data_IF_227784082057
#
_entry.id   IF_227784082057
#
_cell.length_a   1.000
_cell.length_b   1.000
_cell.length_c   1.000
_cell.angle_alpha   90.00
_cell.angle_beta   90.00
_cell.angle_gamma   90.00
#
_symmetry.space_group_name_H-M   'P 1'
#
loop_
_entity.id
_entity.type
_entity.pdbx_description
1 polymer ?
#
# COMPACT_ATOMS: atom_id res chain seq x y z
N UNK A 1 -2.23 13.52 -25.05
CA UNK A 1 -1.41 13.57 -23.52
C UNK A 1 -0.49 14.39 -23.43
N UNK A 2 -0.07 15.03 -22.24
CA UNK A 2 1.04 15.67 -21.97
C UNK A 2 2.59 14.82 -22.52
N UNK A 3 2.52 13.99 -21.90
CA UNK A 3 3.60 12.75 -22.27
C UNK A 3 4.29 12.69 -23.31
N UNK A 4 2.89 12.12 -23.95
CA UNK A 4 3.08 11.92 -25.78
C UNK A 4 3.44 13.34 -26.49
N UNK A 5 3.04 14.17 -26.10
CA UNK A 5 3.43 15.42 -26.34
C UNK A 5 4.71 15.85 -26.72
N UNK A 6 5.59 15.41 -25.23
CA UNK A 6 6.57 15.73 -25.08
C UNK A 6 7.74 14.98 -25.90
N UNK A 7 7.25 13.38 -26.09
CA UNK A 7 7.51 12.34 -26.91
C UNK A 7 7.92 12.51 -28.09
N UNK A 8 6.39 12.94 -28.41
CA UNK A 8 6.37 13.43 -30.42
C UNK A 8 6.92 14.48 -30.20
N UNK A 9 8.33 15.36 -29.72
CA UNK A 9 8.94 16.50 -29.62
C UNK A 9 8.53 17.57 -30.12
N UNK A 10 6.83 17.52 -29.91
CA UNK A 10 6.06 18.78 -30.36
C UNK A 10 6.49 20.61 -28.96
N UNK A 11 6.50 19.49 -27.56
CA UNK A 11 7.10 20.66 -27.07
C UNK A 11 8.28 20.71 -25.93
N UNK A 12 9.02 21.39 -25.49
CA UNK A 12 9.53 21.03 -24.87
C UNK A 12 9.22 20.98 -22.99
N UNK A 13 10.13 20.47 -22.00
CA UNK A 13 9.61 20.52 -20.43
C UNK A 13 9.03 21.85 -19.94
N UNK A 14 9.96 22.82 -20.33
CA UNK A 14 9.16 24.21 -19.50
C UNK A 14 7.50 24.63 -20.76
N UNK A 15 7.72 24.32 -21.95
CA UNK A 15 6.31 25.19 -22.49
C UNK A 15 5.34 23.70 -22.12
N UNK A 16 5.77 23.00 -21.63
CA UNK A 16 4.44 21.83 -21.07
C UNK A 16 4.25 22.54 -19.57
N UNK A 17 5.04 22.52 -18.94
CA UNK A 17 4.77 23.09 -17.97
C UNK A 17 4.11 24.67 -17.71
N UNK A 18 4.56 25.33 -18.34
CA UNK A 18 3.46 26.41 -17.90
C UNK A 18 1.80 26.80 -18.90
N UNK A 19 1.90 25.54 -20.30
CA UNK A 19 0.80 24.98 -20.86
C UNK A 19 -0.45 24.41 -19.49
N UNK A 20 0.25 23.43 -18.87
CA UNK A 20 -0.57 22.34 -18.25
C UNK A 20 -0.39 23.14 -16.89
N UNK A 21 0.01 23.53 -16.46
CA UNK A 21 0.34 24.10 -15.03
C UNK A 21 0.98 23.16 -14.01
N UNK A 22 1.47 22.13 -14.84
CA UNK A 22 2.35 21.22 -14.28
C UNK A 22 3.75 21.22 -13.49
N UNK A 23 4.25 20.68 -12.45
CA UNK A 23 5.41 20.86 -11.65
C UNK A 23 6.67 20.48 -12.32
N UNK A 24 7.64 20.65 -12.47
CA UNK A 24 8.85 19.85 -13.53
C UNK A 24 9.01 18.40 -12.79
N UNK A 25 8.59 18.54 -11.79
CA UNK A 25 8.83 16.98 -11.28
C UNK A 25 8.08 15.81 -11.49
N UNK A 26 6.69 16.32 -11.43
CA UNK A 26 5.29 15.34 -11.64
C UNK A 26 5.78 15.23 -13.29
N UNK A 27 6.08 16.27 -14.20
CA UNK A 27 5.95 16.17 -15.85
C UNK A 27 7.37 14.87 -16.03
N UNK A 28 8.64 15.46 -15.39
CA UNK A 28 9.61 14.36 -15.86
C UNK A 28 9.38 12.62 -15.26
N UNK A 29 8.50 12.71 -13.94
CA UNK A 29 8.06 11.54 -14.23
C UNK A 29 7.05 10.62 -14.62
N UNK A 30 5.78 11.18 -15.38
CA UNK A 30 5.15 10.94 -16.42
C UNK A 30 5.77 10.77 -17.07
N UNK A 31 6.53 11.36 -17.70
CA UNK A 31 8.01 11.18 -19.18
C UNK A 31 8.02 9.66 -19.07
N UNK A 32 9.11 9.96 -17.86
CA UNK A 32 9.59 8.44 -17.72
C UNK A 32 8.97 6.99 -17.56
N UNK A 33 8.03 7.54 -16.96
CA UNK A 33 6.88 5.90 -16.75
C UNK A 33 5.65 5.47 -18.06
N UNK A 34 6.07 6.59 -18.98
CA UNK A 34 5.37 6.38 -20.47
C UNK A 34 6.22 5.90 -21.45
N UNK A 35 7.90 6.13 -21.26
CA UNK A 35 8.42 5.58 -21.39
C UNK A 35 8.68 4.05 -21.86
N UNK A 36 8.29 3.54 -20.35
CA UNK A 36 8.63 2.77 -20.00
C UNK A 36 7.29 1.49 -20.30
N UNK A 37 6.26 2.26 -20.00
CA UNK A 37 5.05 1.30 -19.74
C UNK A 37 3.99 2.14 -21.30
N UNK A 38 4.28 3.00 -22.02
CA UNK A 38 3.11 3.58 -23.01
C UNK A 38 2.07 3.94 -22.61
N UNK A 39 1.11 3.40 -23.10
CA UNK A 39 -0.86 4.08 -22.22
C UNK A 39 -0.72 3.13 -21.07
N UNK A 40 -0.29 1.56 -20.69
CA UNK A 40 -0.37 1.08 -19.34
C UNK A 40 0.20 1.77 -18.44
N UNK A 41 0.92 2.88 -18.51
CA UNK A 41 1.56 3.69 -17.66
C UNK A 41 0.71 4.27 -16.84
N UNK A 42 -0.57 5.02 -17.06
CA UNK A 42 -1.72 5.63 -16.60
C UNK A 42 -2.91 4.71 -17.00
N UNK A 43 -2.62 3.43 -16.30
CA UNK A 43 -3.67 2.17 -16.07
C UNK A 43 -3.68 2.45 -14.85
N UNK A 44 -5.16 3.06 -13.98
CA UNK A 44 -5.65 3.21 -12.48
C UNK A 44 -5.62 2.12 -12.56
N UNK A 45 -5.47 0.96 -11.71
CA UNK A 45 -5.40 -0.32 -10.63
C UNK A 45 -6.82 -0.14 -9.72
N UNK A 46 -7.52 -0.35 -9.91
CA UNK A 46 -8.29 -0.72 -8.84
C UNK A 46 -7.98 -1.14 -7.43
N UNK A 47 -8.05 -0.15 -6.33
CA UNK A 47 -7.35 -0.74 -5.18
C UNK A 47 -5.90 -0.54 -4.90
N UNK A 48 -5.36 -0.78 -3.56
CA UNK A 48 -3.78 -0.52 -2.77
C UNK A 48 -3.45 -1.86 -3.89
N UNK A 49 -2.49 -1.43 -3.87
CA UNK A 49 -1.28 -2.75 -4.65
C UNK A 49 -0.80 -3.58 -3.49
N UNK A 50 -1.05 -5.11 -3.62
CA UNK A 50 -0.09 -5.58 -2.42
C UNK A 50 1.26 -5.99 -2.99
N UNK A 51 2.15 -6.07 -2.34
CA UNK A 51 3.70 -6.87 -2.45
C UNK A 51 3.62 -7.89 -1.92
N UNK A 52 3.97 -8.74 -2.02
CA UNK A 52 4.35 -10.12 -1.37
C UNK A 52 6.23 -9.77 -0.20
N UNK A 53 6.08 -10.46 0.78
CA UNK A 53 7.24 -10.30 1.25
C UNK A 53 8.63 -10.78 0.71
N UNK A 54 8.56 -11.65 -0.31
CA UNK A 54 9.75 -11.99 -0.80
C UNK A 54 10.01 -11.17 -1.95
N UNK A 55 8.95 -10.52 -2.28
CA UNK A 55 8.77 -9.39 -3.72
C UNK A 55 9.75 -8.20 -2.91
N UNK A 56 9.36 -7.55 -1.68
CA UNK A 56 9.73 -6.52 -1.03
C UNK A 56 11.64 -6.85 -0.35
N UNK A 57 11.54 -8.04 -0.33
CA UNK A 57 13.40 -8.49 0.34
C UNK A 57 14.35 -7.97 -0.78
N UNK A 58 13.97 -8.75 -1.94
CA UNK A 58 14.51 -8.84 -2.77
C UNK A 58 14.76 -7.57 -3.66
N UNK A 59 13.98 -6.49 -3.65
CA UNK A 59 14.17 -5.28 -4.27
C UNK A 59 15.07 -4.44 -3.17
N UNK A 60 14.30 -4.23 -1.84
CA UNK A 60 15.33 -3.72 -1.18
C UNK A 60 16.96 -4.24 -0.50
N UNK A 61 17.17 -5.46 -1.01
CA UNK A 61 18.16 -5.81 -1.15
C UNK A 61 19.08 -5.82 -2.50
N UNK A 62 18.45 -5.46 -3.61
CA UNK A 62 19.04 -4.94 -4.86
C UNK A 62 19.43 -3.31 -4.34
N UNK A 63 18.59 -2.40 -3.44
CA UNK A 63 19.39 -1.45 -3.44
C UNK A 63 20.32 -1.45 -2.54
N UNK A 64 20.32 -2.40 -1.55
CA UNK A 64 21.68 -2.58 -0.20
C UNK A 64 22.68 -2.71 -0.85
N UNK A 65 22.58 -3.49 -1.36
CA UNK A 65 23.88 -4.10 -2.71
C UNK A 65 24.22 -3.45 -3.84
N UNK A 66 23.62 -2.25 -3.86
CA UNK A 66 24.32 -0.99 -4.71
C UNK A 66 24.04 -1.49 -6.45
N UNK A 67 22.65 -2.66 -6.71
CA UNK A 67 22.76 -3.24 -7.92
C UNK A 67 21.87 -2.10 -8.70
N UNK A 68 21.43 -0.88 -7.84
CA UNK A 68 20.77 0.00 -8.67
C UNK A 68 19.86 1.26 -7.54
N UNK A 69 19.77 2.55 -8.46
CA UNK A 69 19.38 2.96 -7.24
C UNK A 69 17.52 3.08 -7.10
N UNK A 70 17.16 3.45 -5.85
CA UNK A 70 15.73 3.64 -5.84
C UNK A 70 14.79 4.03 -7.04
N UNK A 71 15.77 5.05 -8.03
CA UNK A 71 15.04 5.33 -8.91
C UNK A 71 14.86 4.34 -10.07
N UNK A 72 16.12 4.11 -10.28
CA UNK A 72 15.95 2.36 -11.21
C UNK A 72 15.50 1.42 -11.10
N UNK A 73 15.31 0.69 -9.61
CA UNK A 73 14.44 -0.19 -9.21
C UNK A 73 12.95 0.10 -9.07
N UNK A 74 12.24 1.46 -9.25
CA UNK A 74 10.80 1.68 -9.01
C UNK A 74 10.93 1.85 -10.22
N UNK A 75 11.49 2.29 -11.40
CA UNK A 75 11.21 2.71 -12.79
C UNK A 75 11.25 1.36 -13.08
N UNK A 76 12.40 -0.08 -13.15
CA UNK A 76 12.11 -1.29 -13.50
C UNK A 76 11.05 -1.81 -13.22
N UNK A 77 10.63 -2.06 -11.72
CA UNK A 77 9.52 -3.29 -11.27
C UNK A 77 8.47 -1.76 -11.18
N UNK A 78 7.15 -2.50 -11.02
CA UNK A 78 6.15 -2.24 -10.82
C UNK A 78 5.18 -1.34 -9.76
N UNK A 79 6.62 -0.94 -8.87
CA UNK A 79 6.35 -0.38 -7.59
C UNK A 79 5.87 0.92 -7.64
N UNK A 80 4.50 0.88 -6.85
CA UNK A 80 3.43 2.26 -6.83
C UNK A 80 4.52 3.06 -7.22
N UNK A 81 5.53 3.73 -6.01
CA UNK A 81 6.16 5.13 -5.62
C UNK A 81 7.79 4.98 -5.44
N UNK A 82 8.27 5.92 -5.58
CA UNK A 82 9.64 6.10 -4.86
C UNK A 82 9.26 5.78 -3.32
N UNK A 83 8.31 6.30 -2.69
CA UNK A 83 7.88 6.63 -1.38
C UNK A 83 7.76 5.25 -0.67
N UNK A 84 7.34 4.34 -1.59
CA UNK A 84 6.92 2.97 -1.24
C UNK A 84 8.25 1.90 -1.10
N UNK A 85 9.09 2.16 -1.48
CA UNK A 85 10.56 0.88 -1.38
C UNK A 85 11.56 2.02 -0.73
N UNK A 86 11.48 2.96 -0.61
CA UNK A 86 12.00 3.53 1.14
C UNK A 86 11.34 3.31 1.93
N UNK A 87 9.93 3.47 2.34
CA UNK A 87 9.39 3.00 3.60
C UNK A 87 9.79 1.25 3.78
N UNK A 88 10.05 0.45 2.64
CA UNK A 88 10.25 -0.75 2.74
C UNK A 88 11.96 -1.06 3.83
N UNK A 89 13.24 -0.25 2.76
CA UNK A 89 14.28 -0.19 3.00
C UNK A 89 14.40 0.24 4.29
N UNK A 90 13.78 0.98 4.98
CA UNK A 90 13.55 2.10 6.34
C UNK A 90 12.89 0.75 7.39
N UNK A 91 11.69 0.31 7.19
CA UNK A 91 11.66 -1.19 8.29
C UNK A 91 12.37 -2.05 7.86
N UNK A 92 12.86 -2.37 7.36
CA UNK A 92 14.61 -3.15 6.56
C UNK A 92 15.51 -2.94 7.14
N UNK A 93 16.02 -1.59 7.83
CA UNK A 93 16.84 -0.94 8.55
C UNK A 93 16.86 -1.10 9.78
N UNK A 94 15.53 -0.97 10.78
CA UNK A 94 15.16 -0.60 11.20
C UNK A 94 14.55 -2.64 12.19
N UNK A 95 14.73 -3.21 11.68
CA UNK A 95 15.05 -4.88 11.93
C UNK A 95 13.42 -4.81 12.02
N UNK A 96 12.66 -4.27 11.33
CA UNK A 96 10.99 -4.89 11.55
C UNK A 96 10.57 -5.71 10.37
N UNK A 97 9.81 -6.27 11.01
CA UNK A 97 8.97 -7.75 9.60
C UNK A 97 8.62 -6.69 8.68
N UNK A 98 8.92 -7.01 7.30
CA UNK A 98 8.55 -6.75 5.91
C UNK A 98 6.84 -7.36 6.13
N UNK A 99 5.61 -7.69 7.03
CA UNK A 99 4.57 -8.23 7.28
C UNK A 99 3.93 -8.42 5.60
N UNK A 100 3.64 -9.67 5.05
CA UNK A 100 2.41 -9.43 3.94
C UNK A 100 1.24 -8.39 4.24
N UNK A 101 0.77 -7.76 3.35
CA UNK A 101 -0.33 -6.74 3.36
C UNK A 101 -1.39 -7.64 3.40
N UNK A 102 -2.35 -7.80 4.71
CA UNK A 102 -3.28 -8.84 4.93
C UNK A 102 -3.81 -8.08 5.51
N UNK A 103 -5.13 -7.13 4.83
CA UNK A 103 -5.95 -6.43 5.23
C UNK A 103 -7.44 -6.71 5.62
N UNK A 104 -6.91 -7.36 6.93
CA UNK A 104 -8.21 -7.98 8.13
C UNK A 104 -9.04 -6.93 7.70
N UNK A 105 -9.98 -7.66 7.15
CA UNK A 105 -11.59 -6.76 7.24
C UNK A 105 -11.68 -6.17 8.20
N UNK A 106 -11.69 -5.11 8.89
CA UNK A 106 -11.70 -4.14 10.17
C UNK A 106 -12.92 -4.89 10.76
N UNK A 107 -12.74 -5.24 11.92
CA UNK A 107 -14.47 -5.93 12.34
C UNK A 107 -15.36 -5.08 12.80
N UNK A 108 -14.75 -3.86 12.14
CA UNK A 108 -16.01 -2.57 12.23
C UNK A 108 -16.65 -2.44 10.85
N UNK A 109 -16.31 -3.51 10.36
CA UNK A 109 -17.30 -3.39 8.79
C UNK A 109 -17.81 -4.80 8.47
N UNK A 110 -18.00 -5.83 9.81
CA UNK A 110 -18.62 -7.17 9.34
C UNK A 110 -20.11 -6.39 9.73
N UNK A 111 -20.82 -7.01 9.45
CA UNK A 111 -22.41 -7.08 8.85
C UNK A 111 -22.46 -8.43 9.86
N UNK A 112 -23.15 -8.00 11.47
CA UNK A 112 -23.31 -9.16 12.21
C UNK A 112 -24.14 -10.43 11.63
N UNK A 113 -22.71 -11.49 11.64
CA UNK A 113 -22.71 -12.74 10.77
C UNK A 113 -24.02 -14.18 12.01
N UNK A 114 -23.34 -13.59 13.24
CA UNK A 114 -24.08 -14.44 13.96
C UNK A 114 -24.54 -14.22 15.26
N UNK A 115 -25.96 -14.97 15.89
CA UNK A 115 -26.21 -14.48 17.33
C UNK A 115 -25.77 -15.21 18.32
N UNK A 116 -25.32 -14.74 19.11
CA UNK A 116 -24.35 -15.04 20.48
C UNK A 116 -25.52 -15.79 21.14
N UNK A 117 -24.86 -16.74 22.36
CA UNK A 117 -26.09 -16.80 23.34
C UNK A 117 -25.89 -16.22 24.85
N UNK A 118 -26.39 -16.21 25.65
CA UNK A 118 -26.01 -15.79 26.85
C UNK A 118 -24.62 -15.82 28.16
N UNK A 119 -24.39 -17.22 27.40
CA UNK A 119 -23.27 -18.08 28.43
C UNK A 119 -22.22 -17.45 27.36
N UNK A 120 -22.10 -17.79 26.31
CA UNK A 120 -21.34 -17.41 25.31
C UNK A 120 -21.08 -15.46 25.49
N UNK A 121 -21.55 -14.92 25.27
CA UNK A 121 -21.44 -13.52 25.95
C UNK A 121 -20.84 -13.15 27.11
N UNK A 122 -21.37 -13.62 28.02
CA UNK A 122 -20.85 -13.83 29.38
C UNK A 122 -19.35 -14.23 29.27
N UNK A 123 -19.02 -15.28 28.19
CA UNK A 123 -17.41 -15.67 27.86
C UNK A 123 -16.58 -14.30 27.35
N UNK A 124 -17.34 -14.31 26.10
CA UNK A 124 -17.01 -13.10 25.75
C UNK A 124 -16.07 -11.81 26.25
N UNK A 125 -17.30 -11.50 27.32
CA UNK A 125 -16.74 -10.21 28.26
C UNK A 125 -15.81 -9.76 29.18
N UNK A 126 -15.82 -11.24 29.60
CA UNK A 126 -14.98 -11.60 30.59
C UNK A 126 -13.61 -11.89 30.12
N UNK A 127 -13.70 -12.14 28.91
CA UNK A 127 -12.42 -12.50 27.97
C UNK A 127 -11.72 -10.87 27.71
N UNK A 128 -12.60 -10.07 27.07
CA UNK A 128 -12.21 -9.23 26.76
C UNK A 128 -12.14 -8.19 27.93
N UNK A 129 -12.43 -8.13 29.62
CA UNK A 129 -11.94 -7.81 30.08
C UNK A 129 -10.51 -8.15 30.86
N UNK A 130 -10.15 -9.55 30.64
CA UNK A 130 -8.83 -9.74 31.29
C UNK A 130 -7.94 -9.27 29.89
N UNK A 131 -8.07 -9.27 28.96
CA UNK A 131 -7.25 -8.99 27.77
C UNK A 131 -7.08 -7.35 27.48
N UNK A 132 -7.01 -6.48 28.75
CA UNK A 132 -6.85 -5.31 28.20
C UNK A 132 -7.59 -4.14 27.30
N UNK A 133 -9.15 -4.80 27.83
CA UNK A 133 -10.11 -4.16 26.97
C UNK A 133 -9.75 -3.91 25.00
N UNK A 134 -8.67 -5.08 24.75
CA UNK A 134 -8.93 -5.78 23.17
C UNK A 134 -9.90 -6.16 22.55
N UNK A 135 -11.27 -5.35 22.15
CA UNK A 135 -11.78 -5.65 21.47
C UNK A 135 -11.75 -6.37 20.71
N UNK A 136 -10.74 -5.65 19.79
CA UNK A 136 -10.76 -6.37 17.88
C UNK A 136 -9.96 -7.48 17.76
N UNK A 137 -9.34 -7.92 18.70
CA UNK A 137 -8.79 -9.26 18.83
C UNK A 137 -9.86 -10.02 19.74
N UNK A 138 -10.46 -9.59 20.49
CA UNK A 138 -11.74 -10.38 21.00
C UNK A 138 -12.45 -10.94 20.03
N UNK A 139 -13.09 -9.63 19.34
CA UNK A 139 -14.15 -9.77 18.12
C UNK A 139 -13.47 -11.03 17.18
N UNK A 140 -12.05 -10.96 16.84
CA UNK A 140 -11.60 -12.01 15.87
C UNK A 140 -11.53 -13.44 16.56
N UNK A 141 -11.18 -13.26 17.90
CA UNK A 141 -10.74 -15.06 18.40
C UNK A 141 -12.50 -15.02 18.57
N UNK A 142 -13.49 -14.45 18.65
CA UNK A 142 -14.56 -15.13 19.18
C UNK A 142 -15.68 -15.36 17.74
N UNK A 143 -14.88 -14.51 16.65
CA UNK A 143 -15.94 -14.70 15.49
C UNK A 143 -17.14 -13.82 15.52
N UNK A 144 -17.04 -12.79 16.84
CA UNK A 144 -18.42 -11.53 16.48
C UNK A 144 -17.69 -10.28 15.77
N UNK A 145 -19.02 -9.86 16.03
CA UNK A 145 -18.64 -8.30 15.51
C UNK A 145 -17.76 -7.46 16.69
N UNK A 146 -17.05 -6.59 16.48
CA UNK A 146 -16.93 -5.37 17.03
C UNK A 146 -17.99 -4.92 18.57
N UNK A 147 -19.31 -4.86 17.92
CA UNK A 147 -20.49 -4.41 18.23
C UNK A 147 -20.72 -5.28 19.48
N UNK A 148 -20.63 -6.38 19.28
CA UNK A 148 -21.12 -8.01 20.50
C UNK A 148 -20.16 -8.27 21.16
N UNK A 149 -18.88 -7.46 21.13
CA UNK A 149 -17.93 -7.60 22.48
C UNK A 149 -18.26 -6.40 23.20
N UNK A 150 -18.84 -5.57 22.47
CA UNK A 150 -18.80 -3.64 23.00
C UNK A 150 -20.15 -3.62 24.13
N UNK A 151 -21.19 -4.60 23.65
CA UNK A 151 -22.80 -4.43 24.29
C UNK A 151 -22.68 -5.98 24.42
#
# INVERSE_FOLDING_TARGET
MVSQEYLDGLASYDLLENKYQIGSKTLKQWVAKYRLYSLLAFNNKKGNTSYSFDFRTTYVGAVLSGEGSVDDIVAECHISSRQVLRNWISMYNANRELKNYDPKREVYMAEARRKTTIDECMEIVKYCSGHNRNYKDTASLFDVTYSQVYY
#
